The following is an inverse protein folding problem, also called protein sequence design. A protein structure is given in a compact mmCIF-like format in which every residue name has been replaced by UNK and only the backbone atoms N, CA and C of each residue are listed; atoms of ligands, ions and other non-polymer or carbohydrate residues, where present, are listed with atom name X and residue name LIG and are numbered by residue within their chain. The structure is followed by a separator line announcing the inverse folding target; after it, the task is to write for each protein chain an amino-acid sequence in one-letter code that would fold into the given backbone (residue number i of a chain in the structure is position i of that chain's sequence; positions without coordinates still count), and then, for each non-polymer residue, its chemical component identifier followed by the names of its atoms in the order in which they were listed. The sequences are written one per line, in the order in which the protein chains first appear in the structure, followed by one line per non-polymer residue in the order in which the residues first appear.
data_IF_684296932767
#
_entry.id   IF_684296932767
#
_cell.length_a   1.000
_cell.length_b   1.000
_cell.length_c   1.000
_cell.angle_alpha   90.00
_cell.angle_beta   90.00
_cell.angle_gamma   90.00
#
_symmetry.space_group_name_H-M   'P 1'
#
loop_
_entity.id
_entity.type
_entity.pdbx_description
1 polymer ?
#
# COMPACT_ATOMS: atom_id res chain seq x y z
N UNK A 1 20.91 -5.92 -5.18
CA UNK A 1 20.40 -5.58 -3.78
C UNK A 1 18.71 -4.99 -4.45
N UNK A 2 17.79 -6.18 -3.70
CA UNK A 2 16.62 -5.45 -4.09
C UNK A 2 17.03 -3.94 -3.25
N UNK A 3 15.63 -2.86 -4.11
CA UNK A 3 15.67 -2.03 -3.39
C UNK A 3 14.57 -1.85 -2.27
N UNK A 4 14.57 -1.32 -1.30
CA UNK A 4 13.36 -1.18 -0.11
C UNK A 4 12.46 0.17 -0.56
N UNK A 5 11.69 -0.34 -0.14
CA UNK A 5 10.63 1.20 0.03
C UNK A 5 10.35 2.23 0.66
N UNK A 6 11.86 2.57 0.89
CA UNK A 6 12.08 3.22 1.75
C UNK A 6 12.19 4.59 1.38
N UNK A 7 13.20 4.57 0.40
CA UNK A 7 13.30 6.28 -0.75
C UNK A 7 11.88 6.12 -0.70
N UNK A 8 11.75 8.34 -1.00
CA UNK A 8 10.53 8.47 -1.31
C UNK A 8 9.89 8.01 -2.79
N UNK A 9 11.24 8.06 -3.73
CA UNK A 9 11.02 8.31 -5.00
C UNK A 9 10.15 6.73 -4.97
N UNK A 10 10.83 5.56 -4.62
CA UNK A 10 10.23 4.07 -5.11
C UNK A 10 8.61 4.09 -4.31
N UNK A 11 8.69 4.80 -2.72
CA UNK A 11 7.75 4.45 -2.33
C UNK A 11 6.40 5.61 -2.99
N UNK A 12 7.22 6.64 -3.69
CA UNK A 12 5.69 6.94 -4.84
C UNK A 12 5.38 6.46 -5.51
N UNK A 13 6.37 6.07 -6.51
CA UNK A 13 5.70 4.74 -7.13
C UNK A 13 5.05 3.71 -7.01
N UNK A 14 5.45 2.73 -6.18
CA UNK A 14 3.70 2.19 -5.48
C UNK A 14 3.12 2.55 -5.35
N UNK A 15 2.96 3.43 -4.14
CA UNK A 15 1.87 4.81 -4.47
C UNK A 15 0.90 4.88 -5.62
N UNK A 16 1.27 5.34 -6.96
CA UNK A 16 0.59 5.84 -8.25
C UNK A 16 0.41 4.29 -8.47
N UNK A 17 1.34 3.16 -8.25
CA UNK A 17 0.74 2.05 -8.81
C UNK A 17 -0.39 1.31 -8.47
N UNK A 18 -0.23 1.07 -6.80
CA UNK A 18 -1.26 0.15 -6.23
C UNK A 18 -1.77 1.43 -5.68
N UNK A 19 -1.97 2.58 -5.30
CA UNK A 19 -3.10 3.04 -4.41
C UNK A 19 -4.69 2.63 -5.07
N UNK A 20 -5.00 3.09 -6.05
CA UNK A 20 -6.15 2.49 -6.81
C UNK A 20 -6.65 1.33 -6.61
N UNK A 21 -5.76 0.49 -7.38
CA UNK A 21 -6.15 -0.93 -6.81
C UNK A 21 -6.38 -1.05 -5.42
N UNK A 22 -5.79 -0.84 -4.19
CA UNK A 22 -5.96 -1.52 -2.93
C UNK A 22 -7.46 -0.59 -2.82
N UNK A 23 -7.11 0.83 -3.17
CA UNK A 23 -8.62 1.35 -2.63
C UNK A 23 -9.88 0.23 -3.50
N UNK A 24 -9.95 0.28 -4.39
CA UNK A 24 -11.03 -0.73 -5.28
C UNK A 24 -11.00 -2.24 -4.44
N UNK A 25 -9.79 -2.62 -3.92
CA UNK A 25 -10.29 -3.69 -3.31
C UNK A 25 -11.03 -4.19 -1.58
N UNK A 26 -10.68 -3.14 -1.62
CA UNK A 26 -11.15 -2.63 0.38
C UNK A 26 -12.50 -2.08 -0.34
N UNK A 27 -12.90 -1.29 -0.95
CA UNK A 27 -14.49 -0.57 -1.16
C UNK A 27 -15.20 -1.71 -1.72
N UNK A 28 -14.67 -2.58 -2.61
CA UNK A 28 -15.37 -3.91 -3.07
C UNK A 28 -15.86 -4.70 -1.59
N UNK A 29 -15.16 -4.52 -0.36
CA UNK A 29 -15.32 -5.57 0.71
C UNK A 29 -16.60 -4.78 1.52
N UNK A 30 -15.92 -3.46 1.94
CA UNK A 30 -17.07 -2.42 2.82
C UNK A 30 -18.31 -1.32 2.07
N UNK A 31 -18.22 -1.38 1.16
CA UNK A 31 -18.86 -0.19 0.03
C UNK A 31 -19.04 0.60 0.42
N UNK A 32 -18.35 1.74 1.45
CA UNK A 32 -18.04 2.49 1.97
C UNK A 32 -16.56 3.52 1.86
N UNK A 33 -16.94 4.69 0.59
CA UNK A 33 -16.02 5.00 0.28
C UNK A 33 -15.02 5.95 1.61
N UNK A 34 -15.07 6.86 2.63
CA UNK A 34 -14.72 7.11 3.51
C UNK A 34 -13.59 6.27 4.23
N UNK A 35 -14.56 4.77 4.61
CA UNK A 35 -13.68 4.30 5.14
C UNK A 35 -12.62 3.85 4.43
N UNK A 36 -12.95 3.39 2.77
CA UNK A 36 -11.95 3.03 2.07
C UNK A 36 -10.57 3.76 2.01
N UNK A 37 -10.89 5.08 1.66
CA UNK A 37 -9.68 6.10 1.94
C UNK A 37 -9.42 5.92 2.94
N UNK A 38 -9.64 5.81 4.17
CA UNK A 38 -9.10 5.40 5.55
C UNK A 38 -8.06 4.30 5.31
N UNK A 39 -8.45 3.30 5.16
CA UNK A 39 -7.89 2.16 5.11
C UNK A 39 -6.65 2.10 4.24
N UNK A 40 -6.70 2.71 2.88
CA UNK A 40 -5.44 2.78 1.75
C UNK A 40 -4.35 3.64 2.70
N UNK A 41 -4.88 4.85 3.18
CA UNK A 41 -4.24 5.39 4.18
C UNK A 41 -3.47 5.05 5.27
N UNK A 42 -3.78 3.47 5.77
CA UNK A 42 -3.24 2.82 6.99
C UNK A 42 -2.22 2.15 6.42
N UNK A 43 -3.03 1.55 5.41
CA UNK A 43 -1.72 0.14 4.87
C UNK A 43 -0.81 1.15 4.13
N UNK A 44 -0.72 2.17 3.58
CA UNK A 44 0.49 2.64 3.46
C UNK A 44 1.49 3.64 4.18
N UNK A 45 0.98 3.72 5.34
CA UNK A 45 1.38 4.05 6.23
C UNK A 45 2.63 3.24 6.48
N UNK A 46 1.33 1.58 7.04
CA UNK A 46 2.12 0.81 7.86
C UNK A 46 3.42 0.28 6.86
N UNK A 47 3.38 0.24 5.48
CA UNK A 47 4.18 0.11 4.40
C UNK A 47 5.23 0.97 5.03
N UNK A 48 4.97 2.25 4.71
CA UNK A 48 6.27 3.10 5.16
C UNK A 48 7.20 2.86 6.35
N UNK A 49 6.34 2.47 7.35
CA UNK A 49 7.06 2.24 9.02
C UNK A 49 7.72 0.67 8.75
N UNK A 50 7.56 0.05 7.86
CA UNK A 50 8.54 -1.31 7.31
C UNK A 50 8.67 -1.28 5.94
N UNK A 51 9.38 -0.13 6.05
CA UNK A 51 10.20 0.10 4.65
C UNK A 51 10.96 -0.68 4.26
N UNK A 52 11.80 -0.77 5.35
CA UNK A 52 13.52 -1.65 5.33
C UNK A 52 13.08 -2.83 5.34
N UNK A 53 12.09 -3.76 5.68
CA UNK A 53 11.74 -5.03 5.23
C UNK A 53 10.80 -5.33 4.04
N UNK A 54 10.54 -4.11 3.37
CA UNK A 54 9.66 -4.31 2.36
C UNK A 54 10.35 -4.11 0.95
N UNK A 55 10.63 -5.17 0.16
CA UNK A 55 11.21 -4.87 -1.47
C UNK A 55 10.10 -4.09 -2.21
N UNK A 56 10.52 -3.93 -3.49
CA UNK A 56 9.55 -2.96 -4.28
C UNK A 56 8.70 -4.20 -4.58
N UNK A 57 9.43 -4.99 -4.99
CA UNK A 57 8.57 -6.52 -5.11
C UNK A 57 7.42 -6.65 -4.53
N UNK A 58 7.99 -6.71 -3.53
CA UNK A 58 6.86 -7.55 -2.23
C UNK A 58 6.00 -6.40 -2.07
N UNK A 59 6.33 -4.97 -2.11
CA UNK A 59 5.26 -4.10 -1.68
C UNK A 59 3.44 -4.49 -1.81
N UNK A 60 3.59 -4.87 -3.74
CA UNK A 60 2.01 -5.43 -3.39
C UNK A 60 1.43 -6.11 -2.56
N UNK A 61 2.02 -7.47 -2.36
CA UNK A 61 1.56 -8.37 -1.41
C UNK A 61 0.76 -7.97 -0.01
N UNK A 62 1.98 -7.34 -0.07
CA UNK A 62 2.17 -6.52 1.94
C UNK A 62 1.16 -5.48 1.87
N UNK A 63 0.84 -4.78 1.04
CA UNK A 63 -0.29 -3.74 0.95
C UNK A 63 -1.83 -4.65 0.57
N UNK A 64 -1.88 -5.77 0.00
CA UNK A 64 -3.20 -6.51 0.22
C UNK A 64 -3.02 -7.65 1.73
N UNK A 65 -2.23 -7.73 2.57
CA UNK A 65 -2.01 -8.43 3.28
C UNK A 65 -2.59 -7.44 4.36
N UNK A 66 -2.24 -5.96 4.55
CA UNK A 66 -3.07 -4.94 5.63
C UNK A 66 -3.95 -4.75 5.38
N UNK A 67 -4.41 -4.93 3.47
CA UNK A 67 -6.31 -4.20 3.18
C UNK A 67 -6.79 -5.38 3.50
N UNK A 68 -6.52 -6.67 4.44
CA UNK A 68 -7.21 -7.81 4.30
C UNK A 68 -8.41 -7.32 5.58
#
# INVERSE_FOLDING_TARGET
MDENVCSEKVYNQVYRTWGKPIYNFIFFKCGDEAQANDLVQEAFIKLWENCGKVSEPKAKSFLYTVAN
#
